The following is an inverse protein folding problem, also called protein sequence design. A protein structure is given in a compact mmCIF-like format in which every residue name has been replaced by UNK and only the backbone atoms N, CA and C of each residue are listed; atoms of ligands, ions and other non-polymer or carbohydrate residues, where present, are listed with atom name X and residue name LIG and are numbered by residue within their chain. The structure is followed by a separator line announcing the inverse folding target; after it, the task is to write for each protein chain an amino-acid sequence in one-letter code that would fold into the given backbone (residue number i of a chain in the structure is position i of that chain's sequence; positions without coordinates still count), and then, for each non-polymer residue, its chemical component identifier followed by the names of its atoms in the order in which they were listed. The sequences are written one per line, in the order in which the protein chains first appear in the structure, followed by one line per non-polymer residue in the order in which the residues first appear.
data_IF_324739802660
#
_entry.id   IF_324739802660
#
_cell.length_a   1.000
_cell.length_b   1.000
_cell.length_c   1.000
_cell.angle_alpha   90.00
_cell.angle_beta   90.00
_cell.angle_gamma   90.00
#
_symmetry.space_group_name_H-M   'P 1'
#
loop_
_entity.id
_entity.type
_entity.pdbx_description
1 polymer ?
#
# COMPACT_ATOMS: atom_id res chain seq x y z
N UNK A 1 -12.30 4.57 8.71
CA UNK A 1 -11.75 4.37 8.30
C UNK A 1 -11.68 2.94 7.35
N UNK A 2 -11.71 1.97 8.55
CA UNK A 2 -11.56 0.54 7.69
C UNK A 2 -12.46 0.29 6.60
N UNK A 3 -13.64 0.78 6.85
CA UNK A 3 -15.01 0.51 5.88
C UNK A 3 -14.52 1.04 4.68
N UNK A 4 -14.20 2.54 4.79
CA UNK A 4 -13.44 2.97 3.05
C UNK A 4 -12.42 2.26 2.89
N UNK A 5 -11.37 1.91 3.27
CA UNK A 5 -10.55 0.81 2.82
C UNK A 5 -10.40 0.15 2.32
N UNK A 6 -11.27 -0.77 3.20
CA UNK A 6 -12.01 -2.01 2.62
C UNK A 6 -12.63 -2.39 0.91
N UNK A 7 -13.99 -1.02 0.85
CA UNK A 7 -15.21 -0.28 -0.52
C UNK A 7 -13.76 -0.79 -1.00
N UNK A 8 -12.36 0.38 -1.10
CA UNK A 8 -11.65 0.90 -2.06
C UNK A 8 -10.74 -0.36 -2.30
N UNK A 9 -10.29 -1.12 -1.76
CA UNK A 9 -9.23 -2.36 -1.86
C UNK A 9 -10.13 -3.70 -2.54
N UNK A 10 -11.55 -3.67 -1.88
CA UNK A 10 -12.04 -4.65 -2.20
C UNK A 10 -11.81 -6.20 -1.47
N UNK A 11 -11.31 -5.63 -0.01
CA UNK A 11 -11.17 -6.79 1.08
C UNK A 11 -12.87 -7.55 1.42
N UNK A 12 -12.94 -8.80 1.43
CA UNK A 12 -13.72 -9.72 1.79
C UNK A 12 -13.64 -11.10 2.75
N UNK A 13 -14.27 -11.99 2.99
CA UNK A 13 -13.94 -13.48 3.41
C UNK A 13 -12.98 -13.81 2.84
N UNK A 14 -13.00 -14.23 1.44
CA UNK A 14 -11.33 -14.27 0.74
C UNK A 14 -9.93 -14.18 0.43
N UNK A 15 -10.00 -12.87 1.42
CA UNK A 15 -9.09 -12.21 1.39
C UNK A 15 -7.99 -12.64 2.16
N UNK A 16 -6.20 -12.83 1.88
CA UNK A 16 -5.46 -13.20 2.53
C UNK A 16 -4.82 -12.45 2.55
N UNK A 17 -4.07 -11.86 3.71
CA UNK A 17 -3.05 -10.82 4.09
C UNK A 17 -1.78 -11.60 4.34
N UNK A 18 -0.97 -10.78 3.55
CA UNK A 18 0.76 -11.20 4.43
C UNK A 18 0.88 -9.61 5.05
N UNK A 19 0.89 -9.54 6.50
CA UNK A 19 1.02 -8.88 7.01
C UNK A 19 2.84 -8.54 7.45
N UNK A 20 3.37 -8.03 6.94
CA UNK A 20 4.62 -6.82 7.10
C UNK A 20 4.68 -5.90 8.44
N UNK A 21 3.75 -5.35 8.70
CA UNK A 21 4.04 -4.24 9.76
C UNK A 21 3.91 -4.75 10.96
N UNK A 22 5.14 -4.58 12.09
CA UNK A 22 5.13 -5.13 13.21
C UNK A 22 3.46 -4.44 14.24
N UNK A 23 3.10 -5.28 14.90
CA UNK A 23 1.30 -5.10 15.23
C UNK A 23 1.46 -3.98 16.38
N UNK A 24 2.67 -3.18 16.83
CA UNK A 24 2.62 -2.05 17.87
C UNK A 24 2.71 -0.73 17.09
N UNK A 25 2.62 -0.83 15.69
CA UNK A 25 2.42 0.03 14.61
C UNK A 25 0.87 0.37 13.84
N UNK A 26 0.39 1.42 13.92
CA UNK A 26 -1.00 1.66 13.59
C UNK A 26 -1.49 1.52 12.12
N UNK A 27 -0.52 0.86 10.99
CA UNK A 27 -0.13 0.42 9.74
C UNK A 27 -0.87 -0.93 9.61
N UNK A 28 -0.28 -2.08 10.63
CA UNK A 28 -1.25 -3.06 11.23
C UNK A 28 -2.59 -3.44 10.84
N UNK A 29 -2.98 -2.00 11.38
CA UNK A 29 -4.35 -1.91 11.26
C UNK A 29 -5.59 -1.97 9.61
N UNK A 30 -4.44 -2.24 8.75
CA UNK A 30 -5.12 -1.80 7.15
C UNK A 30 -5.49 -3.46 7.05
N UNK A 31 -4.75 -4.94 8.03
CA UNK A 31 -4.83 -6.01 7.86
C UNK A 31 -5.47 -7.28 8.89
N UNK A 32 -5.28 -6.39 10.20
CA UNK A 32 -6.14 -7.11 11.11
C UNK A 32 -7.61 -6.44 11.04
N UNK A 33 -7.57 -5.17 11.49
CA UNK A 33 -9.25 -5.22 11.29
C UNK A 33 -10.14 -5.61 10.31
N UNK A 34 -9.89 -5.79 8.90
CA UNK A 34 -10.32 -6.22 7.68
C UNK A 34 -10.34 -7.94 7.93
N UNK A 35 -9.30 -8.23 8.55
CA UNK A 35 -9.50 -9.36 8.76
C UNK A 35 -11.06 -10.03 10.15
N UNK A 36 -10.41 -9.40 11.13
CA UNK A 36 -11.65 -9.32 12.25
C UNK A 36 -12.97 -9.35 11.93
N UNK A 37 -13.00 -8.22 10.54
CA UNK A 37 -15.01 -7.91 9.80
C UNK A 37 -14.95 -8.77 8.97
N UNK A 38 -14.59 -8.88 8.37
CA UNK A 38 -14.98 -10.16 7.43
C UNK A 38 -14.70 -11.83 7.27
N UNK A 39 -13.98 -11.99 8.27
CA UNK A 39 -13.80 -13.56 8.59
C UNK A 39 -12.31 -14.01 7.94
N UNK A 40 -12.25 -12.64 7.05
CA UNK A 40 -10.80 -13.25 6.11
C UNK A 40 -9.63 -13.53 6.64
N UNK A 41 -8.43 -14.13 6.22
CA UNK A 41 -6.95 -14.32 6.91
C UNK A 41 -5.98 -13.71 6.92
N UNK A 42 -5.30 -13.58 7.71
CA UNK A 42 -3.57 -12.69 8.04
C UNK A 42 -2.91 -13.46 8.50
N UNK A 43 -1.39 -13.81 7.77
CA UNK A 43 -0.52 -14.59 8.02
C UNK A 43 0.23 -13.63 7.97
N UNK A 44 1.24 -13.64 9.78
CA UNK A 44 1.87 -12.72 10.25
C UNK A 44 3.43 -12.91 9.82
N UNK A 45 4.09 -12.31 8.88
CA UNK A 45 5.28 -13.02 7.79
C UNK A 45 6.47 -12.70 9.05
N UNK A 46 7.08 -13.77 9.34
CA UNK A 46 8.20 -13.59 10.10
C UNK A 46 9.26 -12.21 9.43
N UNK A 47 9.78 -11.51 10.43
CA UNK A 47 10.50 -10.35 10.17
C UNK A 47 12.02 -10.68 9.58
N UNK A 48 12.57 -12.21 9.98
CA UNK A 48 13.75 -12.60 9.26
C UNK A 48 13.22 -12.74 7.43
N UNK A 49 12.09 -12.90 6.88
CA UNK A 49 11.53 -13.29 5.71
C UNK A 49 12.10 -11.92 4.59
N UNK A 50 11.99 -10.22 5.16
CA UNK A 50 12.19 -9.73 4.50
C UNK A 50 13.53 -9.72 4.30
N UNK A 51 14.60 -9.91 5.12
CA UNK A 51 15.65 -9.87 4.81
C UNK A 51 16.29 -11.22 3.55
N UNK A 52 15.41 -12.28 2.80
CA UNK A 52 15.48 -13.30 1.96
C UNK A 52 14.29 -13.21 0.71
N UNK A 53 14.28 -12.20 0.40
CA UNK A 53 13.24 -12.38 -0.75
C UNK A 53 12.55 -13.00 -1.54
N UNK A 54 13.18 -14.06 -1.83
CA UNK A 54 12.89 -15.22 -2.46
C UNK A 54 11.88 -16.11 -2.05
N UNK A 55 12.26 -16.67 -0.56
CA UNK A 55 12.19 -17.06 0.29
C UNK A 55 10.61 -16.06 1.21
N UNK A 56 10.60 -15.35 1.07
CA UNK A 56 9.58 -14.37 1.05
C UNK A 56 8.20 -14.56 0.65
N UNK A 57 8.89 -14.60 -1.14
CA UNK A 57 7.58 -15.17 -1.73
C UNK A 57 7.47 -16.20 -1.98
N UNK A 58 8.30 -17.41 -1.53
CA UNK A 58 7.58 -18.71 -1.50
C UNK A 58 7.16 -18.64 -0.36
N UNK A 59 7.09 -18.26 1.01
CA UNK A 59 6.02 -18.43 1.80
C UNK A 59 4.52 -17.39 1.70
N UNK A 60 4.47 -16.12 0.41
CA UNK A 60 3.24 -15.85 -0.07
C UNK A 60 2.41 -16.74 -0.65
N UNK A 61 3.44 -17.86 -1.43
CA UNK A 61 3.15 -18.91 -2.42
C UNK A 61 2.40 -19.68 -1.41
N UNK A 62 3.30 -20.24 -0.40
CA UNK A 62 2.78 -21.50 0.41
C UNK A 62 0.98 -21.29 1.14
N UNK A 63 0.98 -19.81 1.05
CA UNK A 63 -0.03 -19.46 2.18
C UNK A 63 -1.13 -18.97 1.22
N UNK A 64 -0.92 -18.68 -0.10
CA UNK A 64 -1.73 -17.93 -1.07
C UNK A 64 -2.34 -16.56 -0.79
N UNK A 65 -1.46 -15.95 -0.64
CA UNK A 65 -1.56 -14.64 -0.13
C UNK A 65 -1.86 -14.23 -1.41
N UNK A 66 -2.81 -13.43 -1.58
CA UNK A 66 -3.63 -12.51 -2.13
C UNK A 66 -3.66 -10.72 -2.13
N UNK A 67 -3.07 -10.41 -1.28
CA UNK A 67 -3.29 -8.93 -0.24
C UNK A 67 -1.94 -8.66 0.71
N UNK A 68 -1.20 -7.50 0.26
CA UNK A 68 -0.34 -7.06 1.12
C UNK A 68 -0.99 -5.08 1.26
N UNK A 69 -0.45 -4.75 2.27
CA UNK A 69 -0.22 -3.41 2.86
C UNK A 69 0.60 -2.88 3.00
N UNK A 70 1.61 -2.97 2.33
CA UNK A 70 3.06 -2.84 2.73
C UNK A 70 3.77 -1.40 2.59
N UNK A 71 4.58 -0.96 3.45
CA UNK A 71 5.52 -0.34 3.14
C UNK A 71 6.35 -0.38 2.00
N UNK A 72 6.87 0.97 0.94
CA UNK A 72 7.45 1.04 -0.61
C UNK A 72 8.48 -0.30 -0.01
N UNK A 73 9.39 0.36 1.07
CA UNK A 73 10.75 -0.25 0.72
C UNK A 73 10.92 -1.81 0.88
N UNK A 74 9.70 -2.31 1.52
CA UNK A 74 9.46 -4.09 1.19
C UNK A 74 9.48 -4.49 0.19
N UNK A 75 8.96 -3.75 -0.73
CA UNK A 75 8.22 -3.92 -2.10
C UNK A 75 9.72 -3.65 -2.96
N UNK A 76 10.34 -2.74 -2.93
CA UNK A 76 11.40 -2.23 -3.06
C UNK A 76 12.58 -3.81 -3.24
N UNK A 77 12.90 -4.14 -1.85
CA UNK A 77 13.75 -5.30 -1.49
C UNK A 77 13.48 -6.11 -2.54
N UNK A 78 12.18 -6.77 -2.97
CA UNK A 78 11.77 -7.74 -4.04
C UNK A 78 11.94 -7.92 -5.20
N UNK A 79 11.96 -6.25 -5.74
CA UNK A 79 12.00 -6.37 -6.82
C UNK A 79 13.68 -5.86 -7.52
N UNK A 80 14.47 -4.83 -6.45
CA UNK A 80 15.85 -4.56 -6.37
C UNK A 80 16.60 -5.77 -6.29
N UNK A 81 16.00 -7.01 -5.62
CA UNK A 81 17.40 -7.95 -5.23
C UNK A 81 16.96 -8.95 -6.93
N UNK A 82 15.77 -8.70 -8.01
CA UNK A 82 15.87 -9.69 -9.00
C UNK A 82 15.11 -10.95 -8.59
N UNK A 83 14.42 -10.79 -7.21
CA UNK A 83 13.18 -12.17 -7.33
C UNK A 83 12.66 -12.60 -8.46
N UNK A 84 11.95 -11.46 -9.15
CA UNK A 84 11.26 -12.14 -10.07
C UNK A 84 11.76 -13.13 -10.87
N UNK A 85 12.91 -12.86 -11.32
CA UNK A 85 13.42 -13.99 -12.02
C UNK A 85 13.92 -15.29 -11.54
N UNK A 86 13.23 -15.40 -10.51
CA UNK A 86 13.41 -16.83 -9.76
C UNK A 86 12.27 -17.10 -9.46
N UNK A 87 11.54 -16.69 -8.81
CA UNK A 87 9.87 -16.84 -7.99
C UNK A 87 9.24 -15.50 -8.15
N UNK A 88 7.71 -15.93 -8.73
CA UNK A 88 6.86 -14.68 -8.90
C UNK A 88 5.56 -14.89 -7.55
N UNK A 89 5.11 -14.33 -7.21
CA UNK A 89 3.86 -14.42 -5.88
C UNK A 89 2.85 -14.41 -7.16
N UNK A 90 2.20 -16.06 -7.24
CA UNK A 90 1.50 -16.82 -7.82
C UNK A 90 -0.13 -16.14 -7.88
N UNK A 91 -0.80 -15.75 -6.73
CA UNK A 91 -1.69 -15.46 -5.96
C UNK A 91 -1.76 -13.94 -5.52
N UNK A 92 -0.69 -13.07 -5.46
CA UNK A 92 -1.28 -11.51 -5.04
C UNK A 92 -1.88 -10.76 -6.39
N UNK A 93 -3.12 -9.91 -5.97
CA UNK A 93 -3.74 -9.68 -6.64
C UNK A 93 -3.90 -8.16 -5.96
N UNK A 94 -3.92 -7.49 -4.83
CA UNK A 94 -3.82 -6.27 -4.60
C UNK A 94 -2.87 -5.64 -3.69
N UNK A 95 -2.28 -5.09 -4.09
CA UNK A 95 -0.97 -4.12 -3.35
C UNK A 95 -1.16 -3.05 -2.95
N UNK A 96 -1.10 -2.80 -2.26
CA UNK A 96 -1.61 -1.45 -1.18
C UNK A 96 0.11 -1.20 -0.39
N UNK A 97 0.59 0.27 -0.96
CA UNK A 97 1.48 0.67 -0.41
C UNK A 97 1.58 2.27 0.05
N UNK A 98 2.52 2.31 0.54
CA UNK A 98 2.54 3.88 1.34
C UNK A 98 3.38 3.99 2.79
N UNK A 99 3.64 5.41 3.03
CA UNK A 99 4.45 5.73 3.65
C UNK A 99 5.97 6.17 3.55
N UNK A 100 5.91 5.60 2.25
CA UNK A 100 7.73 6.56 0.68
C UNK A 100 7.12 6.64 -0.08
N UNK A 101 7.66 7.12 -0.65
CA UNK A 101 7.90 7.37 -2.41
C UNK A 101 8.15 6.52 -2.73
N UNK A 102 7.51 5.11 -3.93
CA UNK A 102 8.15 4.56 -4.79
C UNK A 102 8.60 4.88 -6.11
N UNK A 103 9.88 4.78 -5.86
CA UNK A 103 10.76 4.46 -7.18
C UNK A 103 9.82 4.39 -8.42
N UNK A 104 9.87 4.79 -9.70
CA UNK A 104 9.02 4.32 -10.46
C UNK A 104 9.65 2.89 -11.04
N UNK A 105 10.85 3.43 -11.34
CA UNK A 105 12.12 1.92 -11.94
C UNK A 105 11.36 0.99 -11.09
N UNK A 106 11.02 0.71 -9.73
CA UNK A 106 11.14 -0.35 -8.91
C UNK A 106 9.50 -0.79 -9.06
N UNK A 107 8.69 0.37 -8.87
CA UNK A 107 7.25 0.37 -9.35
C UNK A 107 7.43 -0.56 -10.55
N UNK A 108 7.79 -0.23 -11.91
CA UNK A 108 7.27 -0.87 -13.06
C UNK A 108 7.81 -2.53 -13.24
N UNK A 109 8.83 -2.91 -12.71
CA UNK A 109 9.14 -4.10 -12.44
C UNK A 109 7.95 -4.64 -11.71
N UNK A 110 7.45 -4.07 -10.46
CA UNK A 110 6.12 -4.92 -9.66
C UNK A 110 4.98 -5.31 -11.14
N UNK A 111 4.61 -4.01 -11.72
CA UNK A 111 4.07 -3.62 -12.70
C UNK A 111 3.91 -5.13 -14.01
N UNK A 112 5.29 -5.00 -14.69
CA UNK A 112 5.77 -6.32 -15.64
C UNK A 112 6.00 -7.49 -15.00
N UNK A 113 6.03 -8.06 -13.82
CA UNK A 113 5.59 -9.14 -13.11
C UNK A 113 4.48 -9.88 -12.92
N UNK A 114 3.28 -8.67 -12.34
CA UNK A 114 1.81 -8.69 -12.03
C UNK A 114 0.77 -7.95 -13.04
N UNK A 115 0.88 -8.02 -14.29
CA UNK A 115 0.17 -6.94 -14.75
C UNK A 115 -1.58 -6.91 -14.77
N UNK A 116 -1.85 -8.42 -13.74
CA UNK A 116 -3.15 -8.15 -13.34
C UNK A 116 -3.48 -7.91 -11.93
N UNK A 117 -2.16 -7.49 -11.30
CA UNK A 117 -2.56 -7.31 -9.46
C UNK A 117 -2.92 -5.80 -10.03
N UNK A 118 -3.58 -5.20 -8.80
CA UNK A 118 -4.15 -4.18 -8.56
C UNK A 118 -3.47 -3.33 -7.58
N UNK A 119 -2.81 -1.95 -8.06
CA UNK A 119 -1.83 -1.12 -7.30
C UNK A 119 -2.41 -0.04 -6.58
N UNK A 120 -2.59 0.52 -5.31
CA UNK A 120 -2.92 1.57 -4.93
C UNK A 120 -1.70 1.88 -3.92
N UNK A 121 -1.22 3.02 -3.83
CA UNK A 121 -0.78 4.27 -3.24
C UNK A 121 -1.75 4.62 -2.02
N UNK A 122 -1.28 4.41 -0.68
CA UNK A 122 -2.16 4.91 0.67
C UNK A 122 -0.99 6.11 1.08
N UNK A 123 -1.77 7.34 1.31
CA UNK A 123 -1.21 8.06 2.15
C UNK A 123 -1.81 8.39 3.30
N UNK A 124 -1.03 8.89 4.96
CA UNK A 124 -1.55 9.22 5.79
C UNK A 124 -0.52 9.44 7.20
N UNK A 125 -0.57 10.42 7.89
CA UNK A 125 0.14 10.15 9.01
C UNK A 125 -0.41 9.43 10.23
N UNK A 126 -0.25 9.25 11.04
CA UNK A 126 -0.22 8.47 12.49
C UNK A 126 -1.93 8.83 13.04
N UNK A 127 -1.74 10.30 13.40
CA UNK A 127 -2.31 11.06 14.13
C UNK A 127 -3.81 11.14 13.01
N UNK A 128 -4.13 11.24 11.96
CA UNK A 128 -4.93 10.81 10.99
C UNK A 128 -5.80 9.21 11.33
N UNK A 129 -5.37 8.55 12.04
CA UNK A 129 -5.35 7.09 12.32
C UNK A 129 -5.45 6.52 10.97
N UNK A 130 -4.15 6.29 10.87
CA UNK A 130 -3.63 5.34 9.46
C UNK A 130 -3.72 6.24 8.28
N UNK A 131 -4.43 5.98 7.50
CA UNK A 131 -4.77 6.41 5.69
C UNK A 131 -5.45 7.14 5.84
N UNK A 132 -5.78 8.62 4.93
CA UNK A 132 -6.19 9.50 4.79
C UNK A 132 -6.51 9.62 3.25
N UNK A 133 -5.95 9.52 1.95
CA UNK A 133 -5.70 9.70 0.68
C UNK A 133 -5.53 7.67 -0.21
N UNK A 134 -5.83 8.31 -0.84
CA UNK A 134 -5.55 6.40 -2.00
C UNK A 134 -5.00 7.11 -3.47
N UNK A 135 -4.70 6.93 -4.23
CA UNK A 135 -4.58 6.60 -5.34
C UNK A 135 -4.53 5.39 -6.20
N UNK A 136 -5.56 5.11 -6.76
CA UNK A 136 -5.56 3.61 -7.42
C UNK A 136 -4.76 3.82 -8.89
N UNK A 137 -3.40 3.42 -8.87
CA UNK A 137 -3.25 3.26 -10.13
C UNK A 137 -3.47 3.06 -11.77
N UNK A 138 -4.08 3.71 -12.46
CA UNK A 138 -4.59 3.42 -13.58
C UNK A 138 -4.02 3.78 -14.92
N UNK A 139 -2.72 4.36 -14.61
CA UNK A 139 -2.10 4.80 -16.23
C UNK A 139 -0.83 4.38 -15.21
N UNK A 140 0.56 4.45 -16.50
CA UNK A 140 2.00 4.30 -16.92
C UNK A 140 2.83 5.87 -16.06
N UNK A 141 3.80 5.32 -15.29
CA UNK A 141 4.72 6.91 -15.08
C UNK A 141 5.64 6.99 -15.98
N UNK A 142 6.60 8.28 -15.84
CA UNK A 142 7.25 8.30 -16.47
C UNK A 142 8.49 8.11 -15.18
N UNK A 143 9.94 7.81 -15.67
CA UNK A 143 10.81 7.77 -14.57
C UNK A 143 11.28 8.57 -14.05
N UNK A 144 10.89 10.00 -13.91
CA UNK A 144 11.18 11.29 -12.99
C UNK A 144 9.55 11.54 -12.52
N UNK A 145 8.89 10.85 -12.72
CA UNK A 145 7.47 11.22 -12.10
C UNK A 145 7.22 10.56 -10.88
N UNK A 146 6.30 10.77 -9.82
CA UNK A 146 5.82 10.03 -8.52
C UNK A 146 4.54 9.50 -8.92
N UNK A 147 4.35 8.89 -8.27
CA UNK A 147 3.42 8.38 -8.09
C UNK A 147 2.09 9.22 -6.96
N UNK A 148 1.05 10.22 -7.69
CA UNK A 148 0.31 10.59 -6.24
C UNK A 148 -0.26 10.29 -5.25
N UNK A 149 -0.79 10.74 -4.24
CA UNK A 149 -1.43 10.85 -3.01
C UNK A 149 -2.83 10.03 -3.74
N UNK A 150 -3.20 10.64 -4.63
CA UNK A 150 -4.32 10.75 -4.95
C UNK A 150 -5.71 11.69 -4.38
N UNK A 151 -7.09 11.19 -3.66
CA UNK A 151 -7.63 11.81 -3.18
C UNK A 151 -8.54 11.34 -1.40
N UNK A 152 -9.07 12.37 -1.02
CA UNK A 152 -9.38 11.80 0.43
C UNK A 152 -10.43 10.46 0.42
N UNK A 153 -10.48 9.59 1.27
CA UNK A 153 -11.21 8.61 1.47
C UNK A 153 -12.55 9.55 2.03
N UNK A 154 -13.76 9.02 1.27
CA UNK A 154 -15.11 9.28 2.04
C UNK A 154 -14.42 9.47 3.43
N UNK A 155 -15.47 10.89 3.93
CA UNK A 155 -15.69 11.31 5.23
C UNK A 155 -14.21 12.03 5.62
N UNK A 156 -13.72 12.00 5.01
CA UNK A 156 -12.34 12.86 5.07
C UNK A 156 -11.92 14.61 4.30
N UNK A 157 -11.63 15.08 4.41
CA UNK A 157 -11.75 16.10 3.90
C UNK A 157 -10.10 17.10 3.48
N UNK A 158 -9.70 17.01 2.80
CA UNK A 158 -7.87 17.46 2.51
C UNK A 158 -7.85 18.95 2.09
N UNK A 159 -7.20 19.68 3.09
CA UNK A 159 -6.97 21.49 2.87
C UNK A 159 -5.56 21.65 2.57
N UNK A 160 -5.37 22.48 1.58
CA UNK A 160 -3.91 23.16 1.57
C UNK A 160 -4.13 24.58 2.30
N UNK A 161 -3.24 24.46 3.16
CA UNK A 161 -3.24 26.01 3.69
C UNK A 161 -1.36 26.40 3.55
N UNK A 162 -1.91 28.00 3.25
CA UNK A 162 -0.59 28.89 2.94
C UNK A 162 -0.52 29.17 4.62
N UNK A 163 0.31 29.41 5.37
CA UNK A 163 0.62 29.84 6.60
C UNK A 163 -0.41 29.52 7.55
N UNK A 164 -1.26 28.35 7.46
CA UNK A 164 -2.27 28.12 8.63
C UNK A 164 -3.25 28.85 8.74
N UNK A 165 -3.77 29.70 7.96
CA UNK A 165 -4.83 30.81 7.99
C UNK A 165 -5.57 30.75 6.13
N UNK A 166 -4.76 30.51 5.32
CA UNK A 166 -4.93 30.46 3.90
C UNK A 166 -5.39 29.70 2.98
N UNK A 167 -6.38 28.81 2.49
CA UNK A 167 -6.49 28.14 1.32
C UNK A 167 -5.58 28.36 0.17
N UNK A 168 -4.60 27.47 -0.01
CA UNK A 168 -3.88 27.62 -1.38
C UNK A 168 -4.75 27.50 -2.95
N UNK A 169 -4.32 28.93 -3.65
CA UNK A 169 -5.14 28.68 -5.11
C UNK A 169 -4.52 26.89 -5.48
N UNK A 170 -5.31 26.86 -6.58
CA UNK A 170 -4.76 25.84 -8.19
C UNK A 170 -3.01 26.01 -8.19
N UNK A 171 -2.45 25.71 -8.27
CA UNK A 171 -0.67 25.79 -8.57
C UNK A 171 0.29 26.78 -7.58
N UNK A 172 -0.23 26.57 -6.23
CA UNK A 172 0.17 27.33 -5.34
C UNK A 172 0.71 26.22 -4.47
N UNK A 173 1.88 25.89 -3.40
CA UNK A 173 2.49 25.68 -2.26
C UNK A 173 1.28 25.95 -1.11
N UNK A 174 1.15 24.40 -0.19
CA UNK A 174 0.68 24.70 0.91
C UNK A 174 0.73 23.34 1.89
N UNK A 175 0.43 23.67 2.68
CA UNK A 175 0.13 22.45 3.74
C UNK A 175 -0.67 21.52 3.91
N UNK A 176 -0.80 20.37 4.09
CA UNK A 176 -1.62 19.43 3.96
C UNK A 176 -2.06 19.50 5.34
N UNK A 177 -3.91 19.86 4.94
CA UNK A 177 -4.33 19.83 6.58
C UNK A 177 -5.59 18.62 6.04
N UNK A 178 -5.65 17.86 7.33
CA UNK A 178 -6.48 16.77 7.47
C UNK A 178 -7.38 17.40 8.23
N UNK A 179 -9.31 17.34 8.29
CA UNK A 179 -10.20 17.34 8.33
C UNK A 179 -11.25 16.40 8.82
#
# INVERSE_FOLDING_TARGET
YIEQLSETLGFDGDTVFGNQTPLYFDACLKELYPTLKFGATTYLIPKSLFMMPIKLVEFMNEHKVNTVCWVVSALTMISAFGTFRKVRPEYLKTIAFGSEVFPIKQFNIWKENLPEASFTNLYGPTEGTGMCCYYKVDRDFELDEVIPIGHPFKNTQILLLKDRKELAKPGEVGEICIR
#
